data_IF_766270759680
#
_entry.id   IF_766270759680
#
_cell.length_a   1.000
_cell.length_b   1.000
_cell.length_c   1.000
_cell.angle_alpha   90.00
_cell.angle_beta   90.00
_cell.angle_gamma   90.00
#
_symmetry.space_group_name_H-M   'P 1'
#
loop_
_entity.id
_entity.type
_entity.pdbx_description
1 polymer ?
#
# COMPACT_ATOMS: atom_id res chain seq x y z
N UNK A 1 -6.57 3.62 -6.41
CA UNK A 1 -7.74 2.59 -7.05
C UNK A 1 -7.51 1.33 -5.84
N UNK A 2 -8.64 1.11 -4.65
CA UNK A 2 -8.70 -0.22 -3.96
C UNK A 2 -8.71 0.86 -2.64
N UNK A 3 -9.12 0.35 -1.85
CA UNK A 3 -9.37 0.25 -0.32
C UNK A 3 -8.19 1.48 0.36
N UNK A 4 -8.69 2.35 1.64
CA UNK A 4 -7.55 3.18 2.31
C UNK A 4 -7.73 2.83 3.52
N UNK A 5 -7.41 3.18 4.55
CA UNK A 5 -7.69 2.54 6.23
C UNK A 5 -6.13 3.89 6.15
N UNK A 6 -6.61 4.42 7.56
CA UNK A 6 -6.23 5.40 8.29
C UNK A 6 -6.82 5.34 9.42
N UNK A 7 -5.34 5.38 10.71
CA UNK A 7 -5.70 4.91 11.91
C UNK A 7 -5.54 6.61 12.39
N UNK A 8 -5.10 7.38 12.21
CA UNK A 8 -4.88 9.28 12.66
C UNK A 8 -4.38 9.10 13.98
N UNK A 9 -3.83 8.18 14.91
CA UNK A 9 -3.34 7.70 16.23
C UNK A 9 -2.45 8.96 16.54
N UNK A 10 -2.44 9.58 17.56
CA UNK A 10 -2.76 10.51 18.03
C UNK A 10 -3.13 12.35 17.80
N UNK A 11 -3.97 11.67 16.27
CA UNK A 11 -4.57 12.84 15.91
C UNK A 11 -5.98 13.18 16.66
N UNK A 12 -6.28 14.75 17.07
CA UNK A 12 -7.85 14.78 17.68
C UNK A 12 -8.99 14.83 16.36
N UNK A 13 -10.03 14.46 16.56
CA UNK A 13 -11.18 15.04 15.86
C UNK A 13 -10.92 15.98 14.46
N UNK A 14 -10.78 16.89 15.05
CA UNK A 14 -10.73 18.28 14.50
C UNK A 14 -9.04 18.09 13.34
N UNK A 15 -8.42 17.76 13.71
CA UNK A 15 -7.19 17.27 13.10
C UNK A 15 -7.64 16.68 11.99
N UNK A 16 -6.70 17.16 10.33
CA UNK A 16 -7.05 16.13 9.28
C UNK A 16 -6.31 15.14 9.10
N UNK A 17 -6.60 13.99 8.89
CA UNK A 17 -5.93 12.66 8.76
C UNK A 17 -5.54 13.00 7.25
N UNK A 18 -6.33 12.83 6.44
CA UNK A 18 -6.17 13.00 5.21
C UNK A 18 -7.02 14.71 4.35
N UNK A 19 -6.24 14.78 3.43
CA UNK A 19 -6.50 15.90 2.52
C UNK A 19 -6.70 15.41 1.11
N UNK A 20 -7.63 15.40 0.47
CA UNK A 20 -7.77 14.77 -0.96
C UNK A 20 -8.25 16.39 -1.52
N UNK A 21 -7.41 17.02 -2.16
CA UNK A 21 -7.30 17.99 -3.03
C UNK A 21 -7.28 18.06 -4.72
N UNK A 22 -8.14 18.89 -5.01
CA UNK A 22 -7.39 18.71 -6.73
C UNK A 22 -8.46 17.98 -7.56
N UNK A 23 -7.71 17.36 -8.01
CA UNK A 23 -8.46 15.69 -8.71
C UNK A 23 -8.46 14.59 -8.23
N UNK A 24 -7.96 14.07 -6.85
CA UNK A 24 -7.36 13.21 -6.00
C UNK A 24 -8.26 12.39 -5.50
N UNK A 25 -8.58 10.95 -6.03
CA UNK A 25 -9.97 10.31 -6.01
C UNK A 25 -9.69 8.99 -5.35
N UNK A 26 -10.76 8.43 -4.07
CA UNK A 26 -10.48 6.87 -4.26
C UNK A 26 -11.45 6.11 -5.17
N UNK A 27 -11.22 5.27 -5.92
CA UNK A 27 -11.85 4.27 -6.81
C UNK A 27 -12.35 2.96 -6.57
N UNK A 28 -13.12 2.25 -6.75
CA UNK A 28 -13.64 1.02 -7.01
C UNK A 28 -13.16 0.15 -7.68
N UNK A 29 -12.03 -0.06 -9.12
CA UNK A 29 -11.75 -1.10 -10.02
C UNK A 29 -10.54 0.20 -10.41
N UNK A 30 -9.86 -0.92 -11.61
CA UNK A 30 -8.62 -0.06 -11.91
C UNK A 30 -8.85 0.88 -13.31
N UNK A 31 -9.88 1.72 -13.47
CA UNK A 31 -9.77 2.50 -14.15
C UNK A 31 -8.88 3.83 -14.29
N UNK A 32 -8.02 3.57 -15.49
CA UNK A 32 -7.08 4.54 -15.77
C UNK A 32 -5.83 3.72 -15.49
N UNK A 33 -5.58 2.34 -15.44
CA UNK A 33 -4.42 1.41 -15.42
C UNK A 33 -3.99 1.04 -16.65
N UNK A 34 -2.45 1.51 -16.55
CA UNK A 34 -1.76 0.92 -17.80
C UNK A 34 -1.94 -0.49 -17.66
N UNK A 35 -1.72 -0.93 -19.44
CA UNK A 35 -1.99 -2.01 -19.80
C UNK A 35 -0.58 -2.56 -19.31
N UNK A 36 0.44 -1.98 -19.10
CA UNK A 36 1.63 -2.78 -19.03
C UNK A 36 1.56 -3.28 -17.49
N UNK A 37 1.06 -2.26 -16.81
CA UNK A 37 0.57 -3.07 -15.18
C UNK A 37 -0.51 -4.07 -15.31
N UNK A 38 -1.08 -3.74 -16.03
CA UNK A 38 -2.65 -4.94 -15.85
C UNK A 38 -2.27 -6.31 -16.46
N UNK A 39 -1.43 -6.06 -17.38
CA UNK A 39 -1.02 -7.27 -17.63
C UNK A 39 0.25 -8.37 -16.97
N UNK A 40 0.40 -7.55 -15.68
CA UNK A 40 1.30 -8.23 -14.40
C UNK A 40 0.56 -8.23 -13.13
N UNK A 41 -0.99 -8.33 -12.95
CA UNK A 41 -1.39 -8.76 -12.39
C UNK A 41 -2.70 -9.53 -12.70
N UNK A 42 -3.24 -10.27 -11.24
CA UNK A 42 -4.66 -10.67 -11.84
C UNK A 42 -5.45 -9.94 -12.21
N UNK A 43 -6.68 -10.20 -13.30
CA UNK A 43 -7.80 -9.36 -13.45
C UNK A 43 -8.50 -8.84 -12.27
N UNK A 44 -9.09 -7.53 -12.74
CA UNK A 44 -10.12 -7.29 -11.79
C UNK A 44 -11.04 -8.51 -10.99
N UNK A 45 -11.31 -8.51 -9.85
CA UNK A 45 -12.35 -9.34 -9.72
C UNK A 45 -13.51 -9.37 -9.73
N UNK A 46 -14.63 -10.09 -10.52
CA UNK A 46 -16.33 -9.58 -10.46
C UNK A 46 -17.03 -10.37 -9.29
N UNK A 47 -17.90 -9.38 -8.93
CA UNK A 47 -19.22 -9.15 -8.04
C UNK A 47 -20.51 -9.05 -8.92
N UNK A 48 -21.64 -9.12 -8.15
CA UNK A 48 -22.66 -8.52 -8.65
C UNK A 48 -23.44 -7.85 -7.87
N UNK A 49 -23.69 -6.35 -8.60
CA UNK A 49 -23.94 -5.31 -7.91
C UNK A 49 -25.21 -4.66 -8.70
N UNK A 50 -26.23 -4.52 -8.46
CA UNK A 50 -27.95 -3.77 -8.84
C UNK A 50 -27.96 -4.80 -9.80
N UNK A 51 -27.70 -6.60 -9.54
CA UNK A 51 -28.33 -7.07 -10.51
C UNK A 51 -27.39 -6.96 -12.02
N UNK A 52 -26.10 -6.64 -12.00
CA UNK A 52 -25.27 -6.24 -13.03
C UNK A 52 -23.96 -7.18 -12.23
N UNK A 53 -23.61 -8.07 -13.80
CA UNK A 53 -22.01 -8.62 -12.81
C UNK A 53 -20.92 -7.81 -13.27
N UNK A 54 -20.34 -7.21 -12.33
CA UNK A 54 -19.42 -6.01 -12.95
C UNK A 54 -18.02 -6.55 -11.82
N UNK A 55 -17.00 -5.76 -12.68
CA UNK A 55 -15.42 -5.58 -11.56
C UNK A 55 -15.44 -5.04 -10.69
N UNK A 56 -14.90 -5.19 -9.58
CA UNK A 56 -14.96 -4.78 -8.17
C UNK A 56 -13.55 -5.06 -7.74
N UNK A 57 -13.20 -3.82 -6.85
CA UNK A 57 -11.86 -4.37 -5.90
C UNK A 57 -11.94 -4.48 -4.80
N UNK A 58 -13.24 -4.11 -4.13
CA UNK A 58 -14.37 -4.61 -2.67
C UNK A 58 -13.78 -3.17 -2.11
N UNK A 59 -13.10 -2.10 -2.61
CA UNK A 59 -12.50 -1.27 -1.82
C UNK A 59 -13.46 -0.62 -0.41
N UNK A 60 -13.04 -0.25 0.63
CA UNK A 60 -13.79 0.57 1.90
C UNK A 60 -12.28 1.36 1.83
N UNK A 61 -13.36 2.70 2.24
CA UNK A 61 -12.87 3.91 2.74
C UNK A 61 -12.85 4.13 4.24
N UNK A 62 -11.57 3.75 4.83
CA UNK A 62 -11.81 3.77 6.92
C UNK A 62 -10.82 4.55 7.22
N UNK A 63 -11.37 5.77 7.93
CA UNK A 63 -10.63 6.67 8.59
C UNK A 63 -11.27 6.24 10.38
N UNK A 64 -9.97 5.52 11.61
CA UNK A 64 -10.53 5.80 12.82
C UNK A 64 -10.18 7.05 13.60
N UNK A 65 -9.18 8.04 13.47
CA UNK A 65 -9.09 9.32 13.78
C UNK A 65 -8.82 10.48 13.18
N UNK A 66 -9.16 11.39 12.91
CA UNK A 66 -9.26 12.68 12.07
C UNK A 66 -10.11 13.03 11.04
N UNK A 67 -10.31 14.00 10.40
CA UNK A 67 -11.33 14.40 9.41
C UNK A 67 -10.46 14.16 8.30
N UNK A 68 -11.61 13.58 7.10
CA UNK A 68 -11.16 13.60 5.45
C UNK A 68 -11.50 14.44 5.45
N UNK A 69 -10.62 15.46 4.50
CA UNK A 69 -10.74 16.64 3.50
C UNK A 69 -11.15 16.57 2.35
N UNK A 70 -12.23 16.79 1.81
CA UNK A 70 -12.44 16.72 0.28
C UNK A 70 -12.63 18.32 -0.26
N UNK A 71 -11.87 18.46 -1.13
CA UNK A 71 -12.01 19.53 -1.97
C UNK A 71 -11.74 19.88 -3.36
N UNK A 72 -12.03 20.58 -3.98
CA UNK A 72 -12.02 20.88 -5.11
C UNK A 72 -13.08 19.95 -6.20
N UNK A 73 -12.61 18.87 -6.61
CA UNK A 73 -13.44 18.06 -7.72
C UNK A 73 -12.44 16.70 -6.73
N UNK A 74 -12.06 16.36 -6.06
CA UNK A 74 -11.72 15.09 -5.69
C UNK A 74 -12.90 14.72 -5.44
N UNK A 75 -12.85 12.78 -4.81
CA UNK A 75 -13.91 12.33 -4.38
C UNK A 75 -13.44 10.86 -3.85
N UNK A 76 -14.16 10.60 -2.88
CA UNK A 76 -14.34 8.65 -2.01
C UNK A 76 -15.24 7.65 -3.38
N UNK A 77 -15.53 7.01 -3.88
CA UNK A 77 -15.97 6.15 -4.55
C UNK A 77 -16.27 7.59 -6.10
N UNK A 78 -17.44 6.80 -6.82
CA UNK A 78 -17.82 7.92 -8.11
C UNK A 78 -19.79 6.92 -8.31
N UNK A 79 -20.06 8.26 -9.14
CA UNK A 79 -21.40 7.65 -8.67
C UNK A 79 -21.91 6.61 -10.09
N UNK A 80 -22.82 5.45 -9.60
CA UNK A 80 -23.06 4.51 -9.88
C UNK A 80 -23.37 4.93 -11.48
N UNK A 81 -23.02 3.93 -12.77
CA UNK A 81 -23.18 4.41 -14.22
C UNK A 81 -23.83 2.80 -14.40
N UNK A 82 -25.11 2.28 -14.62
CA UNK A 82 -26.01 1.22 -15.24
C UNK A 82 -25.59 0.73 -16.35
N UNK A 83 -24.90 -0.18 -16.97
CA UNK A 83 -24.55 -0.70 -17.79
C UNK A 83 -22.83 -0.82 -18.21
N UNK A 84 -22.05 -0.03 -16.76
CA UNK A 84 -20.71 -0.09 -16.87
C UNK A 84 -20.39 -1.75 -16.47
N UNK A 85 -18.95 -2.03 -17.00
CA UNK A 85 -18.76 -3.19 -16.39
C UNK A 85 -17.97 -3.47 -15.33
N UNK A 86 -17.65 -2.44 -14.70
CA UNK A 86 -16.60 -2.17 -13.54
C UNK A 86 -18.22 -1.47 -12.63
N UNK A 87 -17.59 -1.38 -11.28
CA UNK A 87 -18.28 -0.87 -9.62
C UNK A 87 -18.03 0.51 -9.52
N UNK A 88 -18.35 1.86 -9.76
CA UNK A 88 -17.71 3.09 -9.16
C UNK A 88 -18.15 3.46 -7.92
N UNK A 89 -18.88 3.07 -6.78
CA UNK A 89 -19.33 3.03 -5.40
C UNK A 89 -18.13 2.52 -4.86
N UNK A 90 -17.95 2.88 -4.03
CA UNK A 90 -17.13 2.15 -2.48
C UNK A 90 -18.08 0.82 -2.06
N UNK A 91 -17.18 -0.17 -1.53
CA UNK A 91 -18.61 -0.93 -1.10
C UNK A 91 -18.79 -0.39 0.72
N UNK A 92 -17.83 -0.01 0.92
CA UNK A 92 -18.15 0.74 2.05
C UNK A 92 -17.35 1.87 2.72
N UNK A 93 -17.83 3.22 3.20
CA UNK A 93 -17.19 4.14 4.10
C UNK A 93 -17.41 3.79 5.61
N UNK A 94 -16.32 3.78 6.13
CA UNK A 94 -16.26 3.97 7.90
C UNK A 94 -15.34 4.83 8.20
N UNK A 95 -15.57 6.22 8.49
CA UNK A 95 -15.52 7.30 8.97
C UNK A 95 -15.86 7.27 10.59
N UNK A 96 -14.79 7.64 11.00
CA UNK A 96 -15.12 8.30 12.81
C UNK A 96 -15.95 9.31 13.14
N UNK A 97 -17.04 9.65 13.70
CA UNK A 97 -17.92 10.72 13.27
C UNK A 97 -17.35 11.51 14.89
N UNK A 98 -16.58 12.14 15.37
CA UNK A 98 -16.26 12.41 16.29
C UNK A 98 -17.94 13.40 17.06
N UNK A 99 -17.99 13.36 18.12
CA UNK A 99 -18.78 14.18 19.00
C UNK A 99 -19.20 15.25 18.54
N UNK A 100 -20.66 15.62 17.93
CA UNK A 100 -21.45 17.04 17.38
C UNK A 100 -20.98 18.19 18.20
N UNK A 101 -19.56 19.02 17.72
CA UNK A 101 -19.04 20.03 18.66
C UNK A 101 -20.24 20.75 18.74
N UNK A 102 -20.88 21.32 20.25
CA UNK A 102 -22.02 21.90 20.42
C UNK A 102 -22.63 22.85 19.72
N UNK A 103 -21.79 23.49 19.01
CA UNK A 103 -22.42 24.60 17.82
C UNK A 103 -23.93 24.08 17.16
N UNK A 104 -24.73 24.13 17.36
CA UNK A 104 -26.18 23.81 16.76
C UNK A 104 -25.96 24.68 15.54
N UNK A 105 -24.61 25.16 14.93
CA UNK A 105 -25.46 26.14 13.47
C UNK A 105 -25.18 25.22 12.67
N UNK A 106 -26.42 25.25 11.79
CA UNK A 106 -26.57 24.72 10.54
C UNK A 106 -26.29 25.02 9.48
N UNK A 107 -25.11 23.75 9.42
CA UNK A 107 -24.10 23.74 8.24
C UNK A 107 -22.52 23.59 8.33
N UNK A 108 -22.16 23.72 9.36
CA UNK A 108 -20.74 23.43 9.77
C UNK A 108 -20.24 21.90 10.22
N UNK A 109 -19.88 21.00 9.10
CA UNK A 109 -18.57 19.86 9.44
C UNK A 109 -19.89 18.81 10.11
N UNK A 110 -19.95 17.66 8.99
CA UNK A 110 -20.23 16.65 9.15
C UNK A 110 -18.81 15.68 9.65
N UNK A 111 -18.75 15.96 11.05
CA UNK A 111 -17.49 15.21 11.84
C UNK A 111 -16.66 13.68 11.52
N UNK A 112 -17.12 13.65 9.92
CA UNK A 112 -16.27 12.83 9.51
C UNK A 112 -15.43 12.83 8.49
N UNK A 113 -16.15 14.74 8.02
CA UNK A 113 -15.80 14.90 6.48
C UNK A 113 -15.48 16.58 6.19
N UNK A 114 -14.64 17.10 6.15
CA UNK A 114 -14.33 18.48 5.62
C UNK A 114 -13.90 18.65 4.02
N UNK A 115 -13.45 19.94 4.05
CA UNK A 115 -13.29 20.51 2.48
C UNK A 115 -14.44 21.24 1.78
N UNK A 116 -14.06 21.56 0.67
CA UNK A 116 -15.22 22.46 -0.23
C UNK A 116 -16.56 21.57 -0.48
N UNK A 117 -15.93 20.19 -1.01
CA UNK A 117 -17.21 18.99 -1.42
C UNK A 117 -17.90 18.35 -0.01
N UNK A 118 -16.79 18.45 0.99
CA UNK A 118 -17.23 17.54 1.86
C UNK A 118 -18.15 16.20 1.51
N UNK A 119 -18.53 15.63 2.44
CA UNK A 119 -19.92 14.29 1.96
C UNK A 119 -20.32 14.53 0.66
N UNK A 120 -20.46 15.22 -0.11
CA UNK A 120 -21.27 15.61 -1.28
C UNK A 120 -20.71 14.24 -2.30
N UNK A 121 -19.27 14.62 -2.20
CA UNK A 121 -18.47 13.85 -3.38
C UNK A 121 -18.51 12.25 -2.83
N UNK A 122 -18.74 11.77 -1.66
CA UNK A 122 -18.90 10.41 -1.30
C UNK A 122 -19.96 9.42 -1.83
N UNK A 123 -19.72 8.23 -2.62
CA UNK A 123 -20.32 7.28 -3.55
C UNK A 123 -19.83 6.02 -2.89
N UNK A 124 -20.66 5.75 -1.46
CA UNK A 124 -20.68 4.43 -0.95
C UNK A 124 -22.20 3.51 -1.01
N UNK A 125 -21.81 2.19 -0.78
CA UNK A 125 -23.23 1.42 -0.87
C UNK A 125 -23.71 1.84 0.80
N UNK A 126 -22.93 2.21 1.42
CA UNK A 126 -23.56 2.19 2.88
C UNK A 126 -23.64 3.46 3.40
N UNK A 127 -23.74 4.10 2.37
CA UNK A 127 -23.62 5.65 2.92
C UNK A 127 -22.61 6.24 3.36
N UNK A 128 -22.43 7.50 3.75
CA UNK A 128 -21.69 8.42 4.56
C UNK A 128 -21.48 8.41 6.18
N UNK A 129 -22.46 7.84 7.01
CA UNK A 129 -22.47 7.89 8.67
C UNK A 129 -22.37 7.04 8.98
N UNK A 130 -21.83 5.81 8.98
CA UNK A 130 -21.16 4.59 9.73
C UNK A 130 -20.35 5.25 9.85
N UNK A 131 -20.03 5.05 11.25
CA UNK A 131 -18.48 5.62 12.47
C UNK A 131 -17.56 3.72 11.93
N UNK A 132 -16.42 4.78 12.31
CA UNK A 132 -15.14 3.17 12.09
C UNK A 132 -15.94 2.04 12.74
N UNK A 133 -15.60 0.60 12.19
CA UNK A 133 -16.18 -0.15 12.44
C UNK A 133 -15.27 -1.51 13.40
N UNK A 134 -14.37 -1.27 12.89
CA UNK A 134 -13.33 -2.15 13.29
C UNK A 134 -11.99 -1.63 14.80
N UNK A 135 -13.02 -0.96 15.82
CA UNK A 135 -12.34 -0.47 17.10
C UNK A 135 -11.03 -0.72 17.46
N UNK A 136 -10.64 -1.08 18.21
CA UNK A 136 -9.28 -1.04 18.69
C UNK A 136 -8.36 -2.85 17.77
N UNK A 137 -9.31 -3.31 16.82
CA UNK A 137 -8.59 -4.52 16.56
C UNK A 137 -7.79 -4.62 15.05
N UNK A 138 -7.37 -3.40 15.29
CA UNK A 138 -6.31 -3.12 14.17
C UNK A 138 -5.23 -1.61 14.31
N UNK A 139 -4.14 -1.98 14.51
CA UNK A 139 -2.81 -1.25 14.95
C UNK A 139 -2.38 -1.23 13.58
N UNK A 140 -1.20 -0.23 13.89
CA UNK A 140 0.03 -0.62 12.76
C UNK A 140 0.76 -1.11 13.05
N UNK A 141 1.13 -1.87 12.25
CA UNK A 141 2.23 -3.12 12.42
C UNK A 141 3.63 -2.84 12.83
N UNK A 142 4.55 -2.19 13.73
CA UNK A 142 5.40 -1.79 13.94
C UNK A 142 6.26 -3.09 13.85
N UNK A 143 7.60 -2.75 13.29
CA UNK A 143 9.31 -3.47 13.69
C UNK A 143 9.26 -3.65 14.83
N UNK A 144 9.07 -2.40 15.74
CA UNK A 144 9.25 -2.95 17.09
C UNK A 144 8.15 -3.99 18.03
N UNK A 145 7.41 -4.04 17.17
CA UNK A 145 6.38 -5.46 18.06
C UNK A 145 7.07 -6.89 17.78
N UNK A 146 6.87 -7.46 18.94
CA UNK A 146 7.25 -9.29 19.31
C UNK A 146 6.72 -9.66 18.06
N UNK A 147 7.50 -10.69 17.50
CA UNK A 147 6.86 -11.71 16.54
C UNK A 147 7.66 -13.04 16.79
N UNK A 148 6.87 -14.70 16.92
CA UNK A 148 7.79 -15.71 16.95
C UNK A 148 8.36 -15.49 17.62
N UNK A 149 8.69 -15.09 18.92
CA UNK A 149 9.38 -15.43 20.56
C UNK A 149 10.52 -14.42 20.10
N UNK A 150 10.52 -13.53 19.44
CA UNK A 150 11.72 -12.26 19.37
C UNK A 150 10.91 -11.30 20.03
N UNK A 151 11.91 -10.51 20.74
CA UNK A 151 11.34 -9.14 21.74
C UNK A 151 10.36 -8.05 20.46
N UNK A 152 11.29 -8.06 18.99
CA UNK A 152 10.82 -6.83 17.94
C UNK A 152 10.96 -8.13 16.90
N UNK A 153 9.79 -7.35 15.92
CA UNK A 153 10.05 -8.16 14.46
C UNK A 153 10.81 -7.90 13.70
N UNK A 154 11.98 -6.80 13.72
CA UNK A 154 13.10 -6.20 13.12
C UNK A 154 14.24 -7.34 13.72
N UNK A 155 13.72 -7.87 15.09
CA UNK A 155 15.32 -8.56 15.70
C UNK A 155 15.03 -10.08 15.11
N UNK A 156 13.58 -10.39 14.65
CA UNK A 156 13.26 -11.63 14.10
C UNK A 156 13.76 -11.61 12.16
N UNK A 157 13.75 -10.41 11.56
CA UNK A 157 13.78 -10.35 10.13
C UNK A 157 15.65 -10.52 10.19
N UNK A 158 16.60 -10.10 11.34
CA UNK A 158 17.40 -9.89 11.70
C UNK A 158 18.14 -10.98 11.42
N UNK A 159 17.59 -12.20 11.84
CA UNK A 159 18.30 -13.99 12.21
C UNK A 159 17.16 -14.38 11.36
N UNK A 160 16.15 -14.03 10.44
CA UNK A 160 15.86 -14.86 9.35
C UNK A 160 15.81 -14.63 8.13
N UNK A 161 16.87 -13.69 7.86
CA UNK A 161 17.52 -13.01 6.64
C UNK A 161 18.62 -13.29 6.19
N UNK A 162 18.82 -12.92 4.93
CA UNK A 162 20.54 -13.03 4.66
C UNK A 162 21.03 -11.41 4.74
N UNK A 163 22.00 -11.47 5.83
CA UNK A 163 22.82 -10.14 5.34
C UNK A 163 23.74 -9.72 4.37
N UNK A 164 23.03 -8.80 3.63
CA UNK A 164 24.28 -8.43 2.33
C UNK A 164 24.20 -6.83 2.77
N UNK A 165 25.67 -6.66 2.95
CA UNK A 165 26.04 -5.42 2.89
C UNK A 165 26.05 -4.45 1.38
N UNK A 166 25.86 -3.46 1.61
CA UNK A 166 25.36 -2.45 0.57
C UNK A 166 27.03 -2.22 -0.38
N UNK A 167 27.86 -2.34 0.17
CA UNK A 167 29.21 -1.96 -0.36
C UNK A 167 29.67 -2.67 -1.76
N UNK A 168 29.15 -4.01 -1.11
CA UNK A 168 29.29 -5.39 -2.70
C UNK A 168 28.16 -4.93 -3.80
N UNK A 169 27.35 -4.31 -3.49
CA UNK A 169 26.22 -3.37 -4.75
C UNK A 169 26.39 -2.25 -4.67
N UNK A 170 27.36 -1.57 -4.21
CA UNK A 170 27.35 -0.16 -4.01
C UNK A 170 26.27 0.64 -3.55
N UNK A 171 25.65 0.27 -2.69
CA UNK A 171 24.44 0.97 -2.49
C UNK A 171 23.13 1.12 -3.30
N UNK A 172 23.41 0.23 -4.52
CA UNK A 172 22.68 0.05 -5.79
C UNK A 172 22.62 -0.41 -6.83
N UNK A 173 21.07 -0.54 -7.67
CA UNK A 173 20.94 -1.74 -8.54
C UNK A 173 20.54 -0.64 -9.74
N UNK A 174 21.75 -0.21 -10.71
CA UNK A 174 21.39 0.55 -12.01
C UNK A 174 21.95 0.35 -12.58
N UNK A 175 22.09 0.96 -14.03
CA UNK A 175 22.70 0.69 -15.76
C UNK A 175 24.66 0.56 -15.15
N UNK A 176 24.88 1.06 -14.25
CA UNK A 176 26.06 0.70 -14.14
C UNK A 176 26.66 -0.72 -12.89
N UNK A 177 25.56 -1.09 -12.29
CA UNK A 177 25.92 -2.41 -11.43
C UNK A 177 26.06 -3.34 -12.44
N UNK A 178 27.29 -4.08 -12.46
CA UNK A 178 27.89 -5.25 -12.82
C UNK A 178 27.04 -6.62 -12.36
N UNK A 179 26.87 -7.63 -13.06
CA UNK A 179 26.64 -8.70 -12.17
C UNK A 179 26.52 -9.57 -11.25
N UNK A 180 25.62 -9.73 -10.63
CA UNK A 180 26.11 -10.21 -9.31
C UNK A 180 24.79 -11.69 -8.75
N UNK A 181 25.54 -12.33 -8.02
CA UNK A 181 24.69 -13.28 -7.70
C UNK A 181 24.99 -13.90 -6.41
N UNK A 182 24.15 -13.43 -5.24
CA UNK A 182 24.66 -14.01 -4.05
C UNK A 182 24.00 -14.72 -3.40
N UNK A 183 24.09 -15.84 -2.01
CA UNK A 183 22.57 -16.83 -2.03
C UNK A 183 23.27 -16.82 -0.26
N UNK A 184 22.55 -17.02 0.91
CA UNK A 184 22.36 -17.42 2.23
C UNK A 184 21.45 -18.54 2.85
N UNK A 185 21.21 -18.02 3.72
CA UNK A 185 20.68 -19.46 4.50
C UNK A 185 19.10 -19.07 3.66
N UNK A 186 18.59 -18.15 4.27
CA UNK A 186 17.61 -17.54 4.67
C UNK A 186 17.14 -16.57 3.06
N UNK A 187 18.26 -16.23 1.99
CA UNK A 187 17.34 -15.23 0.91
C UNK A 187 18.76 -15.35 0.07
N UNK A 188 18.41 -15.02 -1.56
CA UNK A 188 19.13 -14.75 -2.15
C UNK A 188 18.58 -13.76 -3.16
N UNK A 189 20.08 -13.08 -4.05
CA UNK A 189 19.62 -11.93 -4.34
C UNK A 189 20.70 -12.09 -5.70
N UNK A 190 19.97 -11.98 -7.20
CA UNK A 190 21.21 -11.68 -8.11
C UNK A 190 20.51 -10.70 -9.28
N UNK A 191 21.54 -10.01 -9.92
CA UNK A 191 21.03 -9.42 -10.53
C UNK A 191 21.78 -9.80 -12.04
N UNK A 192 21.03 -9.29 -13.18
CA UNK A 192 21.71 -9.52 -14.56
C UNK A 192 21.53 -8.39 -15.34
N UNK A 193 22.29 -7.83 -15.71
CA UNK A 193 22.63 -6.33 -16.10
C UNK A 193 22.42 -6.08 -17.94
N UNK A 194 22.48 -7.39 -18.44
CA UNK A 194 22.64 -7.28 -19.68
C UNK A 194 20.07 -7.35 -19.93
N UNK A 195 19.79 -8.30 -19.07
CA UNK A 195 18.38 -8.51 -19.49
C UNK A 195 17.93 -7.47 -18.38
N UNK A 196 18.28 -6.83 -17.38
CA UNK A 196 18.18 -6.02 -16.69
C UNK A 196 16.86 -6.71 -15.50
N UNK A 197 17.54 -8.02 -15.30
CA UNK A 197 16.47 -9.31 -14.69
C UNK A 197 17.44 -9.29 -12.68
N UNK A 198 16.51 -8.24 -11.97
CA UNK A 198 17.00 -8.71 -10.41
C UNK A 198 16.21 -10.19 -10.41
N UNK A 199 16.79 -11.70 -9.66
CA UNK A 199 16.12 -12.67 -8.99
C UNK A 199 15.93 -12.47 -7.71
N UNK A 200 14.79 -12.60 -6.53
CA UNK A 200 14.92 -12.83 -5.37
C UNK A 200 14.33 -13.84 -4.90
N UNK A 201 14.79 -13.91 -3.91
CA UNK A 201 14.36 -15.34 -2.73
C UNK A 201 14.33 -15.48 -1.49
N UNK A 202 13.33 -15.26 -0.69
CA UNK A 202 13.60 -15.06 0.77
C UNK A 202 13.54 -14.08 1.14
N UNK A 203 14.60 -13.13 2.04
CA UNK A 203 14.45 -12.07 2.97
C UNK A 203 16.18 -12.22 2.80
N UNK A 204 16.35 -10.90 1.94
CA UNK A 204 17.42 -10.25 1.86
C UNK A 204 17.65 -8.90 2.74
N UNK A 205 18.44 -8.62 3.64
CA UNK A 205 18.53 -7.76 4.18
C UNK A 205 19.71 -6.89 3.99
N UNK A 206 19.58 -5.69 3.09
CA UNK A 206 20.91 -4.89 2.96
C UNK A 206 21.40 -4.14 4.52
N UNK A 207 22.38 -4.29 4.33
CA UNK A 207 23.04 -3.37 6.01
C UNK A 207 24.30 -2.78 5.30
N UNK A 208 24.84 -1.67 6.11
CA UNK A 208 25.88 -0.50 6.20
C UNK A 208 27.55 -1.45 6.33
N UNK A 209 27.05 -2.99 6.99
CA UNK A 209 27.52 -3.70 7.74
C UNK A 209 28.01 -3.38 8.81
N UNK A 210 26.76 -3.09 9.81
CA UNK A 210 26.67 -2.88 11.33
C UNK A 210 25.93 -4.14 11.20
N UNK A 211 25.86 -4.92 12.46
CA UNK A 211 25.38 -5.90 13.23
C UNK A 211 23.99 -5.57 13.68
N UNK A 212 23.54 -4.23 14.01
CA UNK A 212 22.25 -3.76 14.26
C UNK A 212 21.19 -3.20 12.91
N UNK A 213 20.35 -3.81 12.83
CA UNK A 213 19.23 -3.25 12.39
C UNK A 213 19.14 -4.01 10.58
N UNK A 214 18.70 -2.67 10.10
CA UNK A 214 19.37 -2.95 8.63
C UNK A 214 19.67 -2.26 8.08
N UNK A 215 19.94 -0.42 8.11
CA UNK A 215 21.01 0.37 8.55
C UNK A 215 21.59 1.04 7.31
N UNK A 216 21.18 -0.57 5.90
CA UNK A 216 21.61 0.54 4.62
C UNK A 216 21.06 0.68 3.67
N UNK A 217 21.04 2.01 2.73
CA UNK A 217 20.28 2.52 2.17
C UNK A 217 20.46 1.51 0.23
N UNK A 218 19.07 1.32 -0.35
CA UNK A 218 19.28 1.01 -1.91
C UNK A 218 18.29 1.73 -2.36
N UNK A 219 19.11 2.29 -3.41
CA UNK A 219 18.93 2.40 -4.70
C UNK A 219 18.65 1.58 -5.87
N UNK A 220 17.31 1.63 -6.34
CA UNK A 220 16.79 1.16 -7.44
C UNK A 220 16.85 1.50 -8.51
N UNK A 221 17.44 1.21 -9.83
CA UNK A 221 17.25 1.70 -10.90
C UNK A 221 17.87 3.08 -11.02
N UNK A 222 17.15 3.83 -12.59
CA UNK A 222 17.43 5.17 -12.47
C UNK A 222 16.61 5.44 -14.06
N UNK A 223 16.53 6.87 -14.09
CA UNK A 223 15.77 7.36 -14.98
C UNK A 223 15.69 6.73 -16.48
N UNK A 224 14.52 6.40 -17.12
CA UNK A 224 14.65 5.61 -18.32
C UNK A 224 14.85 4.20 -17.77
N UNK A 225 15.31 3.80 -16.79
CA UNK A 225 15.69 2.46 -16.57
C UNK A 225 14.67 1.56 -16.27
N UNK A 226 14.20 0.11 -16.55
CA UNK A 226 13.20 -0.60 -16.38
C UNK A 226 14.32 -1.96 -16.09
N UNK A 227 13.62 -2.24 -14.13
CA UNK A 227 14.28 -3.03 -13.66
C UNK A 227 12.91 -4.34 -13.64
N UNK A 228 12.94 -5.58 -14.21
CA UNK A 228 12.42 -6.53 -13.89
C UNK A 228 12.39 -7.57 -12.60
N UNK A 229 12.03 -8.20 -12.13
CA UNK A 229 11.93 -8.64 -11.26
C UNK A 229 11.39 -9.82 -11.37
N UNK A 230 12.22 -11.25 -10.86
CA UNK A 230 11.37 -12.58 -10.46
C UNK A 230 11.76 -13.22 -9.40
N UNK A 231 11.14 -14.22 -9.04
CA UNK A 231 10.95 -15.20 -7.68
C UNK A 231 10.01 -14.63 -6.86
N UNK A 232 10.33 -14.97 -5.46
CA UNK A 232 9.50 -14.85 -4.08
C UNK A 232 10.19 -14.05 -3.24
N UNK A 233 10.64 -12.61 -2.87
CA UNK A 233 11.12 -12.40 -1.50
C UNK A 233 11.21 -11.28 -1.22
N UNK A 234 12.01 -10.65 -0.17
CA UNK A 234 11.56 -9.10 0.27
C UNK A 234 12.77 -9.07 0.62
N UNK A 235 13.12 -7.45 0.08
CA UNK A 235 14.59 -6.35 0.74
C UNK A 235 13.85 -5.89 1.88
N UNK A 236 14.83 -6.01 2.77
CA UNK A 236 14.64 -5.28 3.88
C UNK A 236 16.24 -4.46 3.97
N UNK A 237 15.78 -2.64 4.28
CA UNK A 237 16.41 -2.07 3.83
C UNK A 237 16.32 -1.07 5.28
N UNK A 238 17.09 -0.69 5.37
CA UNK A 238 16.87 1.47 6.65
C UNK A 238 16.09 2.33 5.35
N UNK A 239 16.34 2.34 4.10
CA UNK A 239 15.39 3.30 3.15
C UNK A 239 16.10 2.61 2.16
N UNK A 240 14.58 2.80 1.01
CA UNK A 240 14.59 2.81 -0.27
C UNK A 240 14.41 3.78 -1.38
N UNK A 241 15.54 4.12 -2.32
CA UNK A 241 14.49 4.99 -3.18
C UNK A 241 14.42 4.00 -4.53
N UNK A 242 14.11 4.35 -5.36
CA UNK A 242 13.17 4.01 -6.55
C UNK A 242 13.27 5.56 -7.64
N UNK A 243 14.43 5.08 -8.75
CA UNK A 243 14.39 5.54 -9.66
C UNK A 243 13.84 5.37 -11.40
N UNK A 244 13.83 4.07 -11.19
CA UNK A 244 13.24 3.53 -12.54
C UNK A 244 12.36 3.10 -12.22
N UNK A 245 11.64 2.03 -13.44
CA UNK A 245 9.85 1.17 -13.24
C UNK A 245 10.92 0.00 -12.53
N UNK A 246 9.88 -0.56 -11.67
CA UNK A 246 10.48 -1.95 -11.24
C UNK A 246 8.65 -2.75 -11.50
N UNK A 247 9.21 -3.81 -12.43
CA UNK A 247 7.86 -4.35 -12.54
C UNK A 247 8.34 -5.86 -12.40
N UNK A 248 7.36 -6.96 -12.20
CA UNK A 248 7.35 -8.19 -12.06
C UNK A 248 7.23 -9.01 -13.61
N UNK A 249 8.26 -9.67 -13.44
CA UNK A 249 8.22 -10.40 -14.47
C UNK A 249 7.22 -11.41 -15.27
N UNK A 250 6.84 -12.27 -14.52
CA UNK A 250 5.60 -12.48 -14.07
C UNK A 250 4.07 -12.03 -13.65
N UNK A 251 3.14 -12.83 -12.94
CA UNK A 251 2.14 -12.32 -12.62
C UNK A 251 2.16 -12.07 -10.99
N UNK A 252 1.91 -10.66 -10.54
CA UNK A 252 2.59 -10.53 -9.30
C UNK A 252 0.91 -10.73 -8.62
N UNK A 253 1.00 -11.03 -7.33
CA UNK A 253 1.94 -12.07 -6.67
C UNK A 253 2.20 -13.26 -6.96
N UNK A 254 1.23 -14.05 -7.48
CA UNK A 254 1.21 -15.60 -7.43
C UNK A 254 2.50 -15.84 -8.32
N UNK A 255 3.16 -15.68 -9.31
CA UNK A 255 4.28 -16.28 -10.02
C UNK A 255 5.79 -15.51 -9.21
N UNK A 256 5.96 -14.16 -9.63
CA UNK A 256 6.83 -13.37 -8.91
C UNK A 256 6.49 -12.26 -8.00
N UNK A 257 6.95 -11.92 -6.56
CA UNK A 257 6.60 -11.37 -6.16
C UNK A 257 7.73 -10.89 -4.89
N UNK A 258 7.93 -9.17 -4.80
CA UNK A 258 8.79 -8.43 -4.30
C UNK A 258 7.86 -7.51 -3.45
N UNK A 259 8.89 -7.94 -1.99
CA UNK A 259 8.33 -6.67 -0.84
C UNK A 259 9.23 -5.50 -0.31
N UNK A 260 8.97 -4.91 -0.14
CA UNK A 260 10.01 -4.02 -0.05
C UNK A 260 9.78 -3.31 1.52
N UNK A 261 10.51 -3.70 2.83
CA UNK A 261 10.26 -3.46 4.14
C UNK A 261 11.39 -2.30 4.47
N UNK A 262 10.94 -0.96 4.60
CA UNK A 262 12.14 -0.27 5.41
C UNK A 262 11.78 0.21 6.65
N UNK A 263 13.15 0.03 7.76
CA UNK A 263 13.12 0.78 8.69
C UNK A 263 12.83 2.37 9.29
N UNK A 264 13.23 3.14 8.16
CA UNK A 264 12.85 4.17 7.62
C UNK A 264 11.90 4.46 6.55
N UNK A 265 12.08 4.73 5.52
CA UNK A 265 11.68 5.68 4.42
C UNK A 265 11.53 5.07 2.70
N UNK A 266 10.38 5.13 2.16
CA UNK A 266 10.43 4.15 0.49
C UNK A 266 10.40 5.49 0.31
N UNK A 267 11.32 6.07 -1.19
CA UNK A 267 11.04 7.05 -1.94
C UNK A 267 10.69 6.92 -3.03
N UNK A 268 9.67 6.89 -3.80
CA UNK A 268 9.38 6.60 -5.07
C UNK A 268 9.23 8.22 -6.37
N UNK A 269 10.36 8.04 -7.14
CA UNK A 269 10.48 8.98 -8.37
C UNK A 269 11.13 10.39 -7.45
N UNK A 270 11.50 10.20 -6.65
CA UNK A 270 11.67 11.56 -5.73
C UNK A 270 13.16 12.17 -6.61
N UNK A 271 13.69 11.55 -7.31
CA UNK A 271 14.93 12.16 -8.12
C UNK A 271 14.53 13.14 -9.13
N UNK A 272 15.97 13.73 -9.86
CA UNK A 272 15.60 14.95 -10.63
C UNK A 272 15.15 14.52 -12.09
N UNK A 273 13.72 15.03 -12.51
CA UNK A 273 13.41 14.40 -13.36
C UNK A 273 12.87 12.77 -14.09
N UNK A 274 12.58 12.12 -12.70
CA UNK A 274 12.02 10.70 -12.32
C UNK A 274 10.40 11.12 -12.60
N UNK A 275 9.56 10.31 -13.16
CA UNK A 275 8.11 10.65 -13.58
C UNK A 275 7.36 9.53 -14.16
N UNK A 276 6.63 9.21 -13.85
CA UNK A 276 5.45 8.06 -15.19
C UNK A 276 6.20 6.98 -14.88
N UNK A 277 6.98 6.99 -13.68
CA UNK A 277 7.01 5.11 -13.31
C UNK A 277 6.64 4.31 -12.60
N UNK A 278 6.85 3.29 -13.04
CA UNK A 278 5.89 2.25 -13.40
C UNK A 278 6.13 0.87 -12.08
N UNK A 279 5.61 0.57 -11.22
CA UNK A 279 5.96 0.41 -10.52
C UNK A 279 5.21 -1.01 -9.80
N UNK A 280 5.54 -2.41 -9.57
CA UNK A 280 4.74 -3.64 -9.28
C UNK A 280 5.49 -4.12 -7.76
N UNK A 281 4.82 -4.27 -6.27
CA UNK A 281 5.17 -4.89 -5.12
C UNK A 281 4.22 -4.81 -4.01
N UNK A 282 5.22 -5.11 -3.11
CA UNK A 282 4.07 -4.73 -2.06
C UNK A 282 5.31 -3.38 -1.04
N UNK A 283 4.59 -2.74 -0.54
CA UNK A 283 5.91 -1.52 0.04
C UNK A 283 5.31 -1.80 1.83
N UNK A 284 6.43 -1.61 2.52
CA UNK A 284 5.92 -1.14 3.88
C UNK A 284 7.22 -0.26 4.21
N UNK A 285 6.70 0.85 5.23
CA UNK A 285 8.27 1.75 5.30
C UNK A 285 7.65 2.01 6.74
N UNK A 286 8.40 1.98 8.56
CA UNK A 286 7.87 2.27 9.58
C UNK A 286 7.62 3.81 9.23
N UNK A 287 8.47 4.53 8.37
CA UNK A 287 8.63 5.72 8.14
C UNK A 287 7.68 6.08 7.57
N UNK A 288 8.15 6.81 6.48
CA UNK A 288 7.28 7.65 5.56
C UNK A 288 7.10 6.79 3.86
N UNK A 289 6.08 6.36 3.48
CA UNK A 289 6.33 6.55 2.12
C UNK A 289 5.63 7.69 1.18
N UNK A 290 7.39 8.24 0.53
CA UNK A 290 6.75 9.69 -0.40
C UNK A 290 6.91 9.02 -2.00
N UNK A 291 5.65 9.20 -2.74
CA UNK A 291 5.47 9.28 -3.82
C UNK A 291 5.64 10.05 -5.01
N UNK A 292 6.61 11.34 -5.20
CA UNK A 292 6.12 11.59 -6.19
C UNK A 292 5.75 11.83 -7.42
N UNK A 293 5.15 12.88 -8.07
CA UNK A 293 4.69 13.07 -9.74
C UNK A 293 3.77 11.33 -10.18
N UNK A 294 3.54 11.89 -11.29
CA UNK A 294 2.52 11.05 -11.91
C UNK A 294 3.28 9.56 -11.92
N UNK A 295 3.48 9.13 -11.16
CA UNK A 295 3.83 7.56 -10.57
C UNK A 295 2.33 6.19 -10.98
N UNK A 296 2.46 5.03 -11.38
CA UNK A 296 1.70 4.25 -11.64
C UNK A 296 2.20 2.85 -11.21
N UNK A 297 1.43 2.60 -9.65
CA UNK A 297 2.00 1.79 -8.43
C UNK A 297 0.67 0.62 -8.74
N UNK A 298 1.00 -0.47 -8.93
CA UNK A 298 0.20 -1.46 -8.70
C UNK A 298 0.60 -2.62 -7.41
N UNK A 299 -0.12 -2.95 -6.59
CA UNK A 299 0.37 -3.49 -5.02
C UNK A 299 0.02 -2.54 -3.49
N UNK A 300 0.35 -2.55 -2.51
CA UNK A 300 -0.24 -2.24 -1.31
C UNK A 300 1.19 -1.36 -0.81
N UNK A 301 0.46 -0.40 -0.34
CA UNK A 301 1.60 0.70 0.81
C UNK A 301 0.79 0.41 2.04
N UNK A 302 1.54 0.22 3.25
CA UNK A 302 1.85 0.36 4.99
C UNK A 302 3.00 1.09 4.91
N UNK A 303 2.27 2.18 5.87
CA UNK A 303 3.23 3.38 6.07
C UNK A 303 2.58 3.86 7.30
N UNK A 304 3.83 4.44 8.65
CA UNK A 304 3.24 5.63 9.15
C UNK A 304 2.38 7.02 8.53
N UNK A 305 3.51 7.21 7.64
CA UNK A 305 3.38 8.64 6.76
C UNK A 305 3.14 8.32 5.38
N UNK A 306 2.25 9.03 4.43
CA UNK A 306 2.21 9.26 3.19
C UNK A 306 2.69 10.43 2.42
N UNK A 307 3.34 11.01 1.94
CA UNK A 307 3.62 12.10 0.88
C UNK A 307 3.46 11.86 -0.74
N UNK A 308 2.39 12.02 -0.78
CA UNK A 308 1.58 11.78 -2.08
C UNK A 308 0.91 13.23 -2.83
N UNK A 309 1.51 14.29 -2.27
CA UNK A 309 0.61 15.81 -2.35
C UNK A 309 1.89 16.44 -3.73
N UNK A 310 2.99 15.65 -4.13
CA UNK A 310 3.84 16.58 -5.31
C UNK A 310 3.25 16.03 -6.77
N UNK A 311 2.42 16.67 -7.22
CA UNK A 311 1.20 15.67 -8.05
C UNK A 311 1.09 14.20 -7.72
N UNK A 312 -0.54 13.72 -8.49
CA UNK A 312 -0.72 12.74 -7.65
C UNK A 312 -0.39 11.68 -7.94
N UNK A 313 0.12 10.93 -7.63
CA UNK A 313 0.10 9.37 -8.48
C UNK A 313 -0.82 8.47 -8.13
N UNK A 314 -0.76 7.54 -9.24
CA UNK A 314 -1.97 6.31 -9.01
C UNK A 314 -1.51 4.78 -8.50
N UNK A 315 -2.22 4.78 -7.53
CA UNK A 315 -2.19 3.67 -6.47
C UNK A 315 -3.21 2.53 -6.96
N UNK A 316 -2.72 1.24 -7.32
CA UNK A 316 -3.76 0.27 -7.57
C UNK A 316 -3.55 -0.52 -6.81
N UNK A 317 -4.68 -1.24 -6.11
CA UNK A 317 -4.43 -2.17 -5.19
C UNK A 317 -4.98 -3.52 -5.93
N UNK A 318 -4.12 -4.58 -5.34
CA UNK A 318 -3.81 -5.90 -6.12
C UNK A 318 -4.09 -7.13 -4.81
N UNK A 319 -6.27 -7.36 -4.99
CA UNK A 319 -6.39 -8.43 -3.98
C UNK A 319 -5.79 -8.92 -3.52
N UNK A 320 -4.97 -10.42 -4.67
CA UNK A 320 -4.41 -11.00 -4.88
C UNK A 320 -3.18 -11.43 -3.60
N UNK A 321 -2.50 -10.57 -3.44
CA UNK A 321 -1.83 -9.80 -2.52
C UNK A 321 -2.39 -9.90 -0.73
N UNK A 322 -3.94 -9.77 -0.48
CA UNK A 322 -4.11 -10.28 0.83
C UNK A 322 -4.14 -12.11 1.05
N UNK A 323 -4.51 -12.54 -0.15
CA UNK A 323 -4.21 -14.02 -0.19
C UNK A 323 -3.17 -14.69 -0.27
N UNK A 324 -2.27 -14.00 -0.38
CA UNK A 324 -0.48 -14.49 -0.95
C UNK A 324 0.18 -13.73 -0.01
N UNK A 325 0.18 -13.16 1.08
CA UNK A 325 0.71 -12.02 2.10
C UNK A 325 1.86 -13.44 2.76
N UNK A 326 1.61 -14.51 3.12
CA UNK A 326 2.00 -16.00 3.64
C UNK A 326 3.39 -16.04 2.61
N UNK A 327 3.08 -15.57 1.36
CA UNK A 327 4.53 -16.38 0.46
C UNK A 327 5.24 -15.10 -0.24
N UNK A 328 5.50 -13.80 0.47
CA UNK A 328 6.21 -12.93 0.46
C UNK A 328 6.99 -13.22 1.38
N UNK A 329 8.06 -13.83 1.82
CA UNK A 329 8.80 -13.77 3.28
C UNK A 329 9.43 -12.71 3.48
N UNK A 330 8.67 -12.31 4.65
CA UNK A 330 9.25 -11.10 5.72
C UNK A 330 7.83 -10.70 5.78
N UNK A 331 6.63 -10.50 5.12
CA UNK A 331 5.83 -9.62 5.22
C UNK A 331 4.72 -10.07 5.94
N UNK A 332 4.84 -11.58 6.18
CA UNK A 332 4.25 -12.61 7.57
C UNK A 332 3.80 -11.27 8.93
N UNK A 333 4.87 -10.98 9.44
CA UNK A 333 4.73 -10.44 10.88
C UNK A 333 4.41 -8.80 10.58
N UNK A 334 4.08 -8.40 9.24
CA UNK A 334 3.18 -7.05 9.11
C UNK A 334 1.71 -7.35 8.29
N UNK A 335 1.21 -8.31 8.98
CA UNK A 335 -0.43 -8.55 9.00
C UNK A 335 -1.02 -8.32 9.65
N UNK A 336 -0.73 -7.88 10.78
CA UNK A 336 -1.48 -7.64 12.16
C UNK A 336 -1.94 -9.38 12.84
N UNK A 337 -2.18 -9.76 13.89
CA UNK A 337 -3.22 -11.11 14.39
C UNK A 337 -4.44 -10.63 13.41
N UNK A 338 -4.46 -12.01 13.22
CA UNK A 338 -5.69 -12.19 12.11
C UNK A 338 -6.88 -11.85 13.55
N UNK A 339 -7.95 -10.99 13.64
CA UNK A 339 -8.90 -11.13 14.39
C UNK A 339 -9.92 -11.91 13.29
N UNK A 340 -10.14 -13.14 13.71
CA UNK A 340 -11.81 -13.78 13.70
C UNK A 340 -12.83 -13.48 14.20
N UNK A 341 -13.52 -12.33 13.60
CA UNK A 341 -14.68 -11.93 14.15
C UNK A 341 -15.63 -12.82 13.17
N UNK A 342 -16.50 -13.91 14.29
CA UNK A 342 -17.59 -14.32 13.88
C UNK A 342 -19.05 -13.91 14.66
N UNK A 343 -19.82 -12.92 13.71
CA UNK A 343 -20.47 -12.07 14.33
C UNK A 343 -21.96 -12.56 14.21
N UNK A 344 -22.61 -13.23 14.87
CA UNK A 344 -23.54 -13.90 15.09
C UNK A 344 -24.82 -12.52 14.76
N UNK A 345 -25.48 -12.26 13.20
CA UNK A 345 -26.10 -11.56 13.65
C UNK A 345 -27.85 -11.11 13.77
N UNK A 346 -28.41 -12.55 13.23
CA UNK A 346 -29.71 -12.59 14.36
C UNK A 346 -29.46 -14.13 14.07
N UNK A 347 -30.44 -14.74 14.98
CA UNK A 347 -31.19 -16.20 15.60
C UNK A 347 -32.34 -15.85 16.19
N UNK A 348 -33.64 -16.47 15.17
CA UNK A 348 -35.16 -16.57 16.03
C UNK A 348 -35.81 -18.16 15.73
N UNK A 349 -35.56 -18.92 16.99
CA UNK A 349 -36.27 -19.89 16.46
C UNK A 349 -37.93 -19.10 17.29
N UNK A 350 -38.74 -19.31 15.68
CA UNK A 350 -40.31 -19.12 15.99
C UNK A 350 -41.04 -20.37 16.42
N UNK A 351 -41.88 -20.32 17.59
CA UNK A 351 -42.46 -21.50 17.59
C UNK A 351 -44.33 -20.98 17.45
#
# INVERSE_FOLDING_TARGET
HGSVHILGSGLASTDTAIDLSGTASVGNNYEGMPADLSSRIPPLPTTVFNGETVGSLSAEFRVKNGRTDLSGSATVGQTNVSGNSVKETMDGVYVDVGPYDGDNTPGTYYDGFGGTQGPSNVNSDNGITNPYDLDDMVSFPSLNDPYGGYSTYRAWLADNSYSLNEDLISGKIDSSTGNFSYVGAYGSIAWNSASRILTISGVVRITDGSDAGSGGELKLGEKNMTIQYTGRGSLFSEEFEVHGDLLSQGIFPSTDALGLIADGDIELATGGGDSQLKMIGAFYAEGEIESAKQNEIAGSFVSNYFSLGSQVPKIYQVPALASSISSIPGFTGLGGSANYLITTTNWQEAY
#
